data_IF_028523592794
#
_entry.id   IF_028523592794
#
_cell.length_a   1.000
_cell.length_b   1.000
_cell.length_c   1.000
_cell.angle_alpha   90.00
_cell.angle_beta   90.00
_cell.angle_gamma   90.00
#
_symmetry.space_group_name_H-M   'P 1'
#
loop_
_entity.id
_entity.type
_entity.pdbx_description
1 polymer ?
#
# COMPACT_ATOMS: atom_id res chain seq x y z
N UNK A 1 -15.12 -7.39 1.74
CA UNK A 1 -15.79 -5.55 1.79
C UNK A 1 -16.67 -5.44 0.86
N UNK A 2 -17.44 -4.51 1.65
CA UNK A 2 -18.79 -3.74 0.96
C UNK A 2 -18.48 -2.49 0.53
N UNK A 3 -19.57 -1.94 -0.74
CA UNK A 3 -18.98 -0.52 -0.76
C UNK A 3 -18.98 0.08 0.38
N UNK A 4 -19.56 0.17 1.41
CA UNK A 4 -20.36 0.99 2.25
C UNK A 4 -18.83 0.84 2.81
N UNK A 5 -18.33 -0.32 3.47
CA UNK A 5 -17.08 -0.55 4.11
C UNK A 5 -16.25 0.26 3.40
N UNK A 6 -15.77 -0.16 2.49
CA UNK A 6 -15.06 0.60 1.22
C UNK A 6 -14.77 2.13 1.34
N UNK A 7 -15.74 2.94 1.51
CA UNK A 7 -16.09 4.40 1.85
C UNK A 7 -15.52 4.79 2.51
N UNK A 8 -15.63 4.31 4.16
CA UNK A 8 -15.00 5.04 5.21
C UNK A 8 -13.71 5.16 5.11
N UNK A 9 -13.04 4.26 3.99
CA UNK A 9 -11.33 4.72 3.89
C UNK A 9 -11.32 6.21 3.15
N UNK A 10 -12.55 6.33 2.09
CA UNK A 10 -12.10 7.35 1.44
C UNK A 10 -11.69 9.06 2.40
N UNK A 11 -10.73 9.83 1.67
CA UNK A 11 -10.52 10.98 2.80
C UNK A 11 -9.93 10.80 3.46
N UNK A 12 -9.22 9.35 4.19
CA UNK A 12 -8.29 9.09 5.40
C UNK A 12 -7.12 9.60 5.16
N UNK A 13 -6.22 9.77 6.48
CA UNK A 13 -4.26 9.99 5.69
C UNK A 13 -3.86 9.08 6.66
N UNK A 14 -2.69 8.60 6.12
CA UNK A 14 -1.27 8.18 6.70
C UNK A 14 0.02 8.63 6.57
N UNK A 15 0.05 8.65 7.62
CA UNK A 15 1.35 9.55 8.11
C UNK A 15 3.20 8.47 8.09
N UNK A 16 3.50 8.58 7.26
CA UNK A 16 4.66 8.16 7.03
C UNK A 16 6.11 8.66 7.75
N UNK A 17 6.12 8.19 8.46
CA UNK A 17 7.63 9.17 9.45
C UNK A 17 8.83 8.31 9.80
N UNK A 18 9.74 8.81 9.87
CA UNK A 18 11.02 7.87 10.06
C UNK A 18 10.96 7.08 11.48
N UNK A 19 10.50 7.83 12.64
CA UNK A 19 10.42 6.59 14.00
C UNK A 19 8.88 6.55 13.87
N UNK A 20 7.92 6.68 13.06
CA UNK A 20 6.61 6.29 13.50
C UNK A 20 6.24 6.55 12.36
N UNK A 21 5.13 5.28 11.88
CA UNK A 21 3.89 5.32 10.90
C UNK A 21 2.53 5.85 11.40
N UNK A 22 1.57 5.89 10.90
CA UNK A 22 0.32 6.22 12.01
C UNK A 22 -0.69 5.54 10.65
N UNK A 23 -1.15 4.59 10.44
CA UNK A 23 -2.14 3.75 10.13
C UNK A 23 -3.51 4.42 10.39
N UNK A 24 -4.09 3.74 9.36
CA UNK A 24 -5.57 3.76 9.93
C UNK A 24 -6.54 3.19 11.08
N UNK A 25 -5.98 2.40 11.32
CA UNK A 25 -6.38 1.53 13.00
C UNK A 25 -5.22 1.61 13.83
N UNK A 26 -3.80 2.07 13.42
CA UNK A 26 -2.69 1.45 14.34
C UNK A 26 -1.90 2.84 14.58
N UNK A 27 -1.31 2.78 15.39
CA UNK A 27 0.25 3.69 15.11
C UNK A 27 1.39 2.64 15.22
N UNK A 28 2.25 2.69 14.58
CA UNK A 28 3.84 1.87 14.67
C UNK A 28 4.41 2.85 15.12
N UNK A 29 5.37 2.03 16.24
CA UNK A 29 6.78 2.78 16.54
C UNK A 29 7.63 2.24 15.96
N UNK A 30 9.01 2.86 15.62
CA UNK A 30 10.17 2.18 15.10
C UNK A 30 9.18 1.17 14.05
N UNK A 31 8.80 1.57 13.05
CA UNK A 31 8.93 1.01 11.86
C UNK A 31 10.14 0.65 10.99
N UNK A 32 10.20 -0.45 10.14
CA UNK A 32 11.38 -0.56 9.64
C UNK A 32 10.57 -0.46 8.03
N UNK A 33 11.35 0.02 7.34
CA UNK A 33 10.77 0.31 5.55
C UNK A 33 11.90 -0.43 5.06
N UNK A 34 11.38 -1.39 4.18
CA UNK A 34 11.62 -2.30 2.98
C UNK A 34 11.07 -1.89 1.15
N UNK A 35 11.94 -2.03 0.14
CA UNK A 35 11.78 -1.38 -0.99
C UNK A 35 12.38 -2.52 -1.77
N UNK A 36 11.31 -3.02 -2.82
CA UNK A 36 11.68 -4.15 -3.62
C UNK A 36 10.98 -3.60 -4.70
N UNK A 37 11.58 -4.24 -6.29
CA UNK A 37 11.55 -4.35 -7.29
C UNK A 37 11.32 -5.20 -7.79
N UNK A 38 9.32 -5.61 -8.20
CA UNK A 38 9.05 -6.74 -8.47
C UNK A 38 8.41 -6.58 -10.09
N UNK A 39 9.22 -7.38 -11.08
CA UNK A 39 8.17 -7.52 -12.55
C UNK A 39 6.81 -7.74 -12.05
N UNK A 40 6.00 -7.44 -13.62
CA UNK A 40 4.88 -7.45 -13.79
C UNK A 40 4.21 -9.00 -13.57
N UNK A 41 5.45 -9.85 -14.01
CA UNK A 41 4.87 -11.48 -13.94
C UNK A 41 5.10 -11.95 -12.35
N UNK A 42 6.30 -11.62 -11.49
CA UNK A 42 5.66 -11.70 -10.41
C UNK A 42 4.57 -11.07 -9.45
N UNK A 43 4.43 -10.43 -9.47
CA UNK A 43 3.29 -9.29 -8.88
C UNK A 43 2.11 -10.19 -9.40
N UNK A 44 1.68 -10.25 -11.09
CA UNK A 44 0.44 -11.41 -11.26
C UNK A 44 0.64 -12.17 -10.51
N UNK A 45 1.67 -13.36 -10.28
CA UNK A 45 1.58 -14.71 -9.69
C UNK A 45 1.16 -14.27 -8.32
N UNK A 46 1.67 -13.51 -7.50
CA UNK A 46 1.44 -13.22 -6.07
C UNK A 46 0.27 -12.62 -5.86
N UNK A 47 -0.47 -11.58 -6.42
CA UNK A 47 -1.09 -10.80 -6.35
C UNK A 47 -2.59 -10.92 -7.15
N UNK A 48 -2.41 -12.08 -8.26
CA UNK A 48 -3.81 -12.35 -8.77
C UNK A 48 -4.15 -11.45 -9.78
N UNK A 49 -3.64 -10.12 -9.91
CA UNK A 49 -3.94 -8.87 -10.56
C UNK A 49 -3.17 -8.43 -11.23
N UNK A 50 -2.98 -8.13 -12.76
CA UNK A 50 -2.25 -7.03 -13.13
C UNK A 50 -1.95 -5.82 -12.99
N UNK A 51 -0.65 -5.43 -13.33
CA UNK A 51 -0.07 -3.97 -12.55
C UNK A 51 -1.35 -2.87 -13.82
N UNK A 52 -1.37 -3.54 -14.94
CA UNK A 52 -2.61 -2.54 -15.50
C UNK A 52 -3.52 -1.84 -15.60
N UNK A 53 -3.90 -2.88 -14.58
CA UNK A 53 -5.51 -2.67 -14.11
C UNK A 53 -5.40 -1.88 -12.92
N UNK A 54 -3.80 -1.30 -12.47
CA UNK A 54 -3.41 -0.41 -11.14
C UNK A 54 -3.23 0.99 -12.38
N UNK A 55 -3.41 1.08 -13.15
CA UNK A 55 -3.07 1.89 -14.53
C UNK A 55 -1.18 2.11 -14.19
N UNK A 56 -0.50 1.05 -13.74
CA UNK A 56 0.89 0.77 -14.26
C UNK A 56 1.14 0.09 -15.16
N UNK A 57 1.31 1.42 -16.35
CA UNK A 57 1.90 0.69 -17.88
C UNK A 57 3.80 0.70 -17.63
N UNK A 58 4.34 -0.16 -16.93
CA UNK A 58 5.71 -0.72 -16.46
C UNK A 58 5.65 -2.36 -16.19
N UNK A 59 7.04 -2.32 -16.94
CA UNK A 59 7.51 -4.77 -16.97
C UNK A 59 7.67 -4.32 -15.57
N UNK A 60 7.18 -3.40 -14.84
CA UNK A 60 7.85 -3.55 -12.92
C UNK A 60 7.54 -2.64 -12.01
N UNK A 61 7.49 -2.97 -10.82
CA UNK A 61 6.91 -2.05 -10.19
C UNK A 61 7.67 -1.81 -8.58
N UNK A 62 7.75 -0.32 -8.16
CA UNK A 62 8.46 -0.62 -6.45
C UNK A 62 7.35 -0.79 -5.60
N UNK A 63 7.53 -2.03 -4.76
CA UNK A 63 6.57 -2.21 -3.14
C UNK A 63 7.57 -1.39 -2.34
N UNK A 64 6.62 -0.74 -1.56
CA UNK A 64 7.17 -0.34 -0.06
C UNK A 64 6.32 -1.15 1.13
N UNK A 65 7.39 -1.82 1.73
CA UNK A 65 6.79 -2.36 2.63
C UNK A 65 7.43 -2.16 4.11
N UNK A 66 6.38 -2.05 5.43
CA UNK A 66 6.26 -1.49 6.70
C UNK A 66 6.22 -2.76 7.43
N UNK A 67 7.02 -3.10 8.13
CA UNK A 67 7.39 -3.54 9.42
C UNK A 67 6.97 -3.19 10.64
N UNK A 68 5.93 -3.79 11.65
CA UNK A 68 6.14 -3.08 12.40
C UNK A 68 5.45 -4.53 13.54
N UNK A 69 6.40 -4.39 14.73
CA UNK A 69 6.14 -5.47 15.71
C UNK A 69 5.11 -5.37 16.39
N UNK A 70 4.14 -4.01 16.70
CA UNK A 70 2.75 -4.09 17.27
C UNK A 70 1.47 -4.87 15.93
N UNK A 71 2.04 -4.37 14.95
CA UNK A 71 1.09 -4.40 13.88
C UNK A 71 1.23 -5.48 13.00
N UNK A 72 0.61 -6.41 12.87
CA UNK A 72 0.74 -7.34 11.60
C UNK A 72 -0.22 -7.93 10.65
N UNK A 73 -1.22 -6.84 10.69
CA UNK A 73 -2.19 -6.64 9.48
C UNK A 73 -2.91 -5.38 9.96
N UNK A 74 -2.76 -4.57 8.81
CA UNK A 74 -2.81 -3.28 8.83
C UNK A 74 -3.18 -2.26 7.33
N UNK A 75 -3.87 -1.46 7.44
CA UNK A 75 -4.18 -1.13 5.94
C UNK A 75 -3.01 0.22 5.90
N UNK A 76 -2.37 0.18 4.54
CA UNK A 76 -0.67 1.35 4.40
C UNK A 76 0.36 0.41 5.31
N UNK A 77 0.12 -0.80 5.11
CA UNK A 77 1.55 -1.55 6.25
C UNK A 77 2.22 -2.00 4.52
N UNK A 78 1.69 -2.13 3.47
CA UNK A 78 2.30 -2.05 2.28
C UNK A 78 1.26 -1.12 0.66
N UNK A 79 2.34 -0.44 0.62
CA UNK A 79 2.26 0.10 -0.82
C UNK A 79 2.74 0.00 -2.21
N UNK A 80 2.05 0.40 -3.27
CA UNK A 80 2.30 0.02 -4.49
C UNK A 80 2.68 0.97 -5.55
N UNK A 81 4.00 1.14 -5.91
CA UNK A 81 4.54 3.13 -6.09
C UNK A 81 3.71 3.09 -7.35
N UNK A 82 2.97 4.18 -7.68
CA UNK A 82 2.41 4.17 -9.29
C UNK A 82 3.37 5.42 -9.85
N UNK A 83 3.61 6.14 -8.83
CA UNK A 83 4.07 7.54 -9.60
C UNK A 83 5.29 8.14 -8.60
N UNK A 84 6.11 9.39 -8.89
CA UNK A 84 6.47 10.00 -7.71
C UNK A 84 5.71 10.41 -6.34
N UNK A 85 4.26 10.95 -7.12
CA UNK A 85 2.91 11.33 -5.69
C UNK A 85 1.86 10.58 -5.60
N UNK A 86 1.90 9.21 -6.74
CA UNK A 86 0.76 8.39 -6.03
C UNK A 86 1.06 6.89 -6.08
N UNK A 87 0.32 6.51 -5.11
CA UNK A 87 0.11 4.71 -4.83
C UNK A 87 -0.97 3.95 -4.58
N UNK A 88 -0.84 2.72 -4.66
CA UNK A 88 -1.71 2.31 -4.03
C UNK A 88 -1.66 1.27 -2.48
N UNK A 89 -2.54 1.18 -1.64
CA UNK A 89 -2.23 0.46 -0.74
C UNK A 89 -3.68 -0.92 -1.15
N UNK A 90 -3.74 -2.30 -0.62
CA UNK A 90 -4.05 -2.99 -0.45
C UNK A 90 -4.68 -3.05 0.71
N UNK A 91 -6.36 -3.84 0.57
CA UNK A 91 -6.90 -3.85 1.90
C UNK A 91 -8.40 -4.79 1.22
N UNK A 92 -8.42 -5.59 2.27
CA UNK A 92 -9.79 -7.10 2.26
C UNK A 92 -10.19 -7.19 0.36
N UNK A 93 -8.94 -7.09 -0.29
CA UNK A 93 -8.95 -7.64 -1.84
C UNK A 93 -9.57 -5.83 -3.05
N UNK A 94 -9.52 -5.39 -2.00
CA UNK A 94 -9.35 -3.85 -3.02
C UNK A 94 -8.22 -2.77 -3.09
N UNK A 95 -7.86 -2.05 -3.93
CA UNK A 95 -6.93 -1.23 -4.00
C UNK A 95 -7.48 0.37 -3.84
N UNK A 96 -6.57 1.03 -2.98
CA UNK A 96 -7.69 2.07 -2.33
C UNK A 96 -5.80 3.14 -3.26
N UNK A 97 -6.44 3.99 -3.62
CA UNK A 97 -5.67 5.22 -4.37
C UNK A 97 -4.94 6.02 -3.58
N UNK A 98 -3.53 6.45 -3.10
CA UNK A 98 -3.45 7.40 -2.12
C UNK A 98 -2.37 8.25 -2.84
N UNK A 99 -2.31 9.43 -2.07
CA UNK A 99 -1.92 10.74 -2.45
C UNK A 99 -0.90 11.30 -1.79
N UNK A 100 0.69 11.41 -1.86
CA UNK A 100 1.81 12.18 -1.40
C UNK A 100 1.48 13.57 -1.40
N UNK A 101 1.16 14.10 -0.36
CA UNK A 101 1.41 15.34 0.35
C UNK A 101 2.40 15.88 1.03
#
# INVERSE_FOLDING_TARGET
MTEEEAASYIGRTIHYGENSVQLLEATCNNPIYETEVVTAGDFLTSNRFPLNSLEIDSPSVELLRVECASVRYGVGLGVIKKDETTGYISWDGAYFLITKQ
#
